data_IF_513984076096
#
_entry.id   IF_513984076096
#
_cell.length_a   1.000
_cell.length_b   1.000
_cell.length_c   1.000
_cell.angle_alpha   90.00
_cell.angle_beta   90.00
_cell.angle_gamma   90.00
#
_symmetry.space_group_name_H-M   'P 1'
#
loop_
_entity.id
_entity.type
_entity.pdbx_description
1 polymer ?
#
# COMPACT_ATOMS: atom_id res chain seq x y z
N UNK A 1 -10.67 15.85 -17.14
CA UNK A 1 -10.70 14.01 -15.63
C UNK A 1 -9.51 14.17 -15.73
N UNK A 2 -9.40 14.55 -13.91
CA UNK A 2 -8.42 15.05 -12.80
C UNK A 2 -7.68 13.21 -12.63
N UNK A 3 -6.64 13.31 -12.99
CA UNK A 3 -5.32 12.26 -12.77
C UNK A 3 -5.00 12.61 -11.45
N UNK A 4 -5.43 11.23 -10.54
CA UNK A 4 -4.82 11.58 -9.02
C UNK A 4 -3.53 10.75 -8.84
N UNK A 5 -2.67 11.49 -8.12
CA UNK A 5 -1.56 10.55 -7.74
C UNK A 5 -1.63 10.63 -6.39
N UNK A 6 -1.42 8.24 -6.41
CA UNK A 6 -1.64 8.01 -4.90
C UNK A 6 -0.29 7.52 -4.26
N UNK A 7 0.04 7.88 -3.38
CA UNK A 7 1.16 7.23 -2.21
C UNK A 7 0.39 6.22 -1.77
N UNK A 8 0.87 5.10 -0.86
CA UNK A 8 0.53 4.08 -0.82
C UNK A 8 1.60 3.12 -0.12
N UNK A 9 1.48 3.00 1.50
CA UNK A 9 2.34 2.05 2.43
C UNK A 9 2.41 1.26 3.59
N UNK A 10 2.65 0.75 3.88
CA UNK A 10 2.12 -0.39 4.92
C UNK A 10 3.51 -0.82 5.63
N UNK A 11 3.25 -0.74 6.93
CA UNK A 11 4.26 -1.30 8.27
C UNK A 11 3.60 -2.59 8.86
N UNK A 12 4.09 -3.73 9.02
CA UNK A 12 3.89 -4.68 9.95
C UNK A 12 4.12 -5.18 11.37
N UNK A 13 3.92 -5.67 12.22
CA UNK A 13 4.78 -6.34 12.82
C UNK A 13 4.17 -7.51 12.67
N UNK A 14 5.11 -8.52 11.97
CA UNK A 14 4.92 -9.80 11.32
C UNK A 14 4.42 -10.92 12.76
N UNK A 15 5.30 -10.83 14.10
CA UNK A 15 5.00 -11.72 15.18
C UNK A 15 3.28 -11.74 15.72
N UNK A 16 2.70 -10.33 15.79
CA UNK A 16 1.25 -10.19 16.25
C UNK A 16 0.30 -10.35 15.01
N UNK A 17 1.13 -10.46 13.56
CA UNK A 17 0.47 -10.15 12.75
C UNK A 17 -0.83 -8.62 12.48
N UNK A 18 -0.13 -7.30 13.43
CA UNK A 18 -0.78 -6.45 13.48
C UNK A 18 -0.32 -5.22 12.40
N UNK A 19 -0.93 -4.40 11.39
CA UNK A 19 0.08 -4.05 10.71
C UNK A 19 -1.44 -2.47 10.34
N UNK A 20 -0.33 -1.61 10.20
CA UNK A 20 -0.97 0.05 9.56
C UNK A 20 -0.39 0.18 8.34
N UNK A 21 -1.50 0.27 7.59
CA UNK A 21 -1.37 1.23 6.17
C UNK A 21 -1.88 2.77 6.25
N UNK A 22 -1.19 3.46 5.19
CA UNK A 22 -0.99 4.51 4.99
C UNK A 22 -1.22 5.18 3.94
N UNK A 23 -2.22 5.77 3.51
CA UNK A 23 -1.89 6.57 2.10
C UNK A 23 -2.57 7.93 1.86
N UNK A 24 -2.41 8.72 1.00
CA UNK A 24 -2.45 9.87 0.69
C UNK A 24 -2.80 10.45 -0.79
N UNK A 25 -3.72 11.44 -1.26
CA UNK A 25 -3.76 11.64 -2.54
C UNK A 25 -3.53 13.03 -2.81
N UNK A 26 -3.04 13.10 -3.88
CA UNK A 26 -3.10 14.58 -4.64
C UNK A 26 -2.98 15.08 -5.88
N UNK A 27 -3.76 16.16 -6.56
CA UNK A 27 -4.07 16.22 -7.88
C UNK A 27 -2.14 16.50 -8.89
N UNK A 28 -1.27 16.99 -7.89
CA UNK A 28 -0.22 17.35 -8.69
C UNK A 28 0.67 17.20 -7.47
N UNK A 29 2.24 17.19 -7.84
CA UNK A 29 3.62 16.74 -7.29
C UNK A 29 3.96 17.97 -6.38
N UNK A 30 3.13 19.57 -6.33
CA UNK A 30 3.60 20.50 -5.70
C UNK A 30 3.03 20.83 -4.64
N UNK A 31 2.36 19.94 -4.01
CA UNK A 31 1.77 19.20 -2.64
C UNK A 31 3.17 19.98 -1.23
N UNK A 32 2.91 20.86 -0.68
CA UNK A 32 4.17 21.04 0.58
C UNK A 32 3.63 19.82 1.07
N UNK A 33 4.55 19.21 2.00
CA UNK A 33 4.66 17.51 2.65
C UNK A 33 3.79 18.05 3.41
N UNK A 34 4.03 19.14 4.15
CA UNK A 34 2.94 19.27 5.60
C UNK A 34 1.58 19.52 5.58
N UNK A 35 1.12 19.79 4.40
CA UNK A 35 -0.30 19.37 4.07
C UNK A 35 -1.07 18.21 3.96
N UNK A 36 0.02 17.47 3.70
CA UNK A 36 -0.51 16.13 3.36
C UNK A 36 -1.58 15.63 3.94
N UNK A 37 -2.84 15.40 3.22
CA UNK A 37 -3.89 14.52 4.62
C UNK A 37 -3.95 13.48 4.40
N UNK A 38 -3.10 12.55 4.84
CA UNK A 38 -2.41 11.01 4.98
C UNK A 38 -3.67 10.19 6.10
N UNK A 39 -3.99 9.25 5.18
CA UNK A 39 -5.46 8.68 5.84
C UNK A 39 -4.65 7.06 6.44
N UNK A 40 -4.70 7.22 7.85
CA UNK A 40 -4.13 5.48 8.51
C UNK A 40 -5.44 4.70 8.81
N UNK A 41 -4.74 3.71 8.48
CA UNK A 41 -5.72 2.43 8.98
C UNK A 41 -5.35 1.46 9.73
N UNK A 42 -5.31 0.44 10.73
CA UNK A 42 -5.50 -0.63 11.46
C UNK A 42 -5.91 -1.81 10.67
N UNK A 43 -4.71 -2.86 10.47
CA UNK A 43 -4.96 -4.07 9.85
C UNK A 43 -4.77 -5.28 10.75
N UNK A 44 -5.50 -6.27 11.19
CA UNK A 44 -5.18 -7.17 11.71
C UNK A 44 -4.76 -8.67 10.54
N UNK A 45 -4.28 -9.69 11.26
CA UNK A 45 -4.01 -10.78 10.32
C UNK A 45 -3.74 -10.74 9.48
N UNK A 46 -2.52 -10.11 9.38
CA UNK A 46 -1.98 -9.32 8.16
C UNK A 46 -0.32 -10.33 8.07
N UNK A 47 0.24 -9.66 6.87
CA UNK A 47 1.77 -9.71 6.62
C UNK A 47 2.40 -8.22 5.78
N UNK A 48 3.23 -8.20 5.60
CA UNK A 48 3.84 -7.04 4.45
C UNK A 48 3.43 -7.21 3.13
N UNK A 49 3.30 -8.34 2.55
CA UNK A 49 2.68 -8.11 0.76
C UNK A 49 1.11 -8.12 1.29
N UNK A 50 0.45 -8.75 2.06
CA UNK A 50 -0.88 -8.57 2.51
C UNK A 50 -1.42 -7.11 2.99
N UNK A 51 -0.56 -6.62 3.40
CA UNK A 51 -1.04 -5.22 4.24
C UNK A 51 -0.72 -4.32 2.52
N UNK A 52 0.31 -4.24 1.86
CA UNK A 52 0.41 -3.70 0.80
C UNK A 52 -1.16 -3.78 0.40
N UNK A 53 -0.87 -4.57 -0.45
CA UNK A 53 -2.11 -4.98 -1.47
C UNK A 53 -3.27 -4.91 -0.56
N UNK A 54 -3.53 -4.79 1.01
CA UNK A 54 -5.10 -4.29 1.58
C UNK A 54 -5.34 -3.00 1.53
N UNK A 55 -3.82 -2.12 1.94
CA UNK A 55 -3.65 -0.46 2.07
C UNK A 55 -3.80 -0.04 0.38
N UNK A 56 -3.24 -0.64 -0.73
CA UNK A 56 -3.81 0.19 -2.03
C UNK A 56 -5.32 0.01 -2.00
N UNK A 57 -5.97 -1.14 -2.35
CA UNK A 57 -7.43 -1.88 -2.79
C UNK A 57 -8.26 -0.54 -1.55
N UNK A 58 -7.71 -0.58 -0.45
CA UNK A 58 -8.26 0.42 0.36
C UNK A 58 -8.76 2.12 -0.22
N UNK A 59 -7.56 2.42 -0.58
CA UNK A 59 -7.09 3.54 -1.42
C UNK A 59 -7.84 3.84 -2.75
N UNK A 60 -7.68 2.74 -2.88
CA UNK A 60 -8.56 3.00 -4.53
C UNK A 60 -9.84 2.87 -4.48
N UNK A 61 -10.74 2.13 -3.20
CA UNK A 61 -11.74 2.07 -3.40
C UNK A 61 -12.75 3.27 -2.73
N UNK A 62 -11.83 4.15 -2.02
CA UNK A 62 -12.10 5.45 -1.77
C UNK A 62 -12.12 6.64 -2.70
N UNK A 63 -11.05 6.55 -3.51
CA UNK A 63 -10.64 7.31 -4.62
C UNK A 63 -11.29 7.32 -5.51
N UNK A 64 -11.64 5.87 -5.92
CA UNK A 64 -12.97 5.55 -7.49
C UNK A 64 -13.78 6.18 -7.99
N UNK A 65 -14.46 6.77 -6.81
CA UNK A 65 -15.63 8.00 -7.21
C UNK A 65 -15.24 9.01 -7.67
N UNK A 66 -14.17 9.38 -7.57
CA UNK A 66 -13.31 11.12 -7.75
C UNK A 66 -12.36 10.91 -9.15
N UNK A 67 -12.10 9.85 -9.71
CA UNK A 67 -11.09 9.78 -10.84
C UNK A 67 -11.61 8.54 -11.51
N UNK A 68 -11.34 8.70 -12.63
CA UNK A 68 -11.31 7.62 -13.88
C UNK A 68 -9.72 6.91 -14.25
N UNK A 69 -8.63 7.57 -13.38
CA UNK A 69 -7.54 7.38 -13.65
C UNK A 69 -6.36 8.05 -12.77
N UNK A 70 -5.56 6.86 -12.09
CA UNK A 70 -4.47 7.13 -11.17
C UNK A 70 -3.10 6.48 -11.05
N UNK A 71 -2.31 7.58 -10.71
CA UNK A 71 -0.63 7.24 -10.86
C UNK A 71 -0.29 7.10 -9.58
N UNK A 72 -0.19 5.41 -9.43
CA UNK A 72 0.10 5.07 -8.20
C UNK A 72 1.40 5.02 -7.50
N UNK A 73 2.18 5.13 -6.41
CA UNK A 73 3.97 5.79 -5.75
C UNK A 73 3.82 4.25 -4.78
N UNK A 74 4.47 3.32 -4.75
CA UNK A 74 4.73 2.62 -4.10
C UNK A 74 5.84 1.78 -3.98
N UNK A 75 6.59 1.01 -2.93
CA UNK A 75 7.98 0.17 -3.06
C UNK A 75 7.46 -0.82 -3.23
N UNK A 76 6.84 -0.79 -3.12
CA UNK A 76 5.89 -2.93 -3.44
C UNK A 76 6.54 -3.40 -4.57
N UNK A 77 7.48 -4.15 -4.76
CA UNK A 77 7.49 -5.04 -5.95
C UNK A 77 6.36 -5.82 -6.62
N UNK A 78 5.94 -6.19 -5.66
CA UNK A 78 4.97 -7.18 -5.66
C UNK A 78 3.77 -6.49 -6.15
N UNK A 79 2.69 -5.37 -5.99
CA UNK A 79 1.97 -4.77 -6.20
C UNK A 79 2.34 -4.39 -8.25
N UNK A 80 3.25 -3.68 -7.95
CA UNK A 80 3.93 -3.06 -9.33
C UNK A 80 4.57 -4.52 -10.57
N UNK A 81 4.78 -5.26 -9.81
CA UNK A 81 4.55 -6.71 -11.03
C UNK A 81 2.95 -7.36 -11.11
N UNK A 82 2.39 -7.46 -10.56
CA UNK A 82 0.75 -7.79 -10.36
C UNK A 82 0.56 -7.89 -12.08
N UNK A 83 0.63 -6.62 -12.34
CA UNK A 83 -0.15 -6.76 -13.65
C UNK A 83 0.35 -7.38 -14.87
N UNK A 84 1.69 -7.68 -15.05
CA UNK A 84 2.21 -8.21 -15.69
C UNK A 84 2.30 -10.29 -15.49
N UNK A 85 1.57 -10.19 -14.42
CA UNK A 85 1.47 -11.51 -14.13
C UNK A 85 0.05 -12.09 -13.87
N UNK A 86 -1.07 -11.03 -14.08
CA UNK A 86 -2.60 -11.09 -14.41
C UNK A 86 -2.84 -12.94 -15.27
N UNK A 87 -2.26 -12.62 -16.22
CA UNK A 87 -2.95 -13.70 -17.40
C UNK A 87 -2.57 -15.29 -16.74
N UNK A 88 -0.86 -15.25 -16.07
CA UNK A 88 -0.59 -16.45 -15.77
C UNK A 88 -1.43 -16.85 -14.24
N UNK A 89 -1.54 -16.40 -13.30
CA UNK A 89 -2.21 -16.06 -12.16
C UNK A 89 -3.63 -16.61 -12.53
N UNK A 90 -4.47 -16.06 -13.17
CA UNK A 90 -5.76 -16.32 -13.94
C UNK A 90 -5.91 -17.43 -14.20
N UNK A 91 -4.82 -18.10 -15.47
CA UNK A 91 -4.69 -19.34 -16.03
C UNK A 91 -4.20 -20.77 -15.23
N UNK A 92 -3.83 -20.76 -14.09
CA UNK A 92 -3.24 -21.14 -13.10
C UNK A 92 -4.49 -21.42 -11.89
N UNK A 93 -5.87 -20.55 -11.65
CA UNK A 93 -6.56 -20.32 -10.71
C UNK A 93 -6.34 -20.37 -9.94
N UNK A 94 -4.83 -19.35 -9.16
CA UNK A 94 -3.76 -19.75 -8.62
C UNK A 94 -3.30 -20.13 -7.51
N UNK A 95 -2.85 -21.35 -8.14
CA UNK A 95 -2.29 -22.17 -7.29
C UNK A 95 -0.59 -22.03 -8.10
N UNK A 96 0.25 -22.69 -7.36
CA UNK A 96 1.48 -22.67 -7.88
C UNK A 96 2.06 -23.97 -8.26
N UNK A 97 3.26 -24.05 -8.78
CA UNK A 97 3.76 -25.31 -9.49
C UNK A 97 3.69 -26.33 -8.47
N UNK A 98 3.84 -26.68 -7.25
CA UNK A 98 4.11 -27.10 -6.44
C UNK A 98 1.96 -27.71 -6.45
N UNK A 99 1.31 -27.18 -6.66
CA UNK A 99 -0.40 -27.41 -6.18
C UNK A 99 -1.11 -26.75 -5.19
N UNK A 100 -0.11 -26.37 -4.59
CA UNK A 100 -0.95 -25.11 -3.38
C UNK A 100 -1.24 -23.63 -3.85
N UNK A 101 -2.28 -23.46 -3.13
CA UNK A 101 -2.87 -22.11 -3.77
C UNK A 101 -2.04 -20.84 -3.00
N UNK A 102 -2.02 -20.31 -3.91
CA UNK A 102 -1.62 -18.78 -3.28
C UNK A 102 -2.26 -18.16 -2.15
N UNK A 103 -1.44 -17.91 -0.98
CA UNK A 103 -1.86 -17.49 0.23
C UNK A 103 -2.95 -16.19 -0.04
N UNK A 104 -2.60 -15.27 -0.98
CA UNK A 104 -3.24 -14.10 -1.79
C UNK A 104 -4.20 -13.97 -2.64
N UNK A 105 -4.34 -15.00 -2.93
CA UNK A 105 -5.52 -15.14 -4.14
C UNK A 105 -6.47 -14.15 -4.51
N UNK A 106 -7.62 -14.30 -3.27
CA UNK A 106 -8.71 -13.34 -3.40
C UNK A 106 -8.40 -11.58 -3.30
N UNK A 107 -6.92 -11.46 -3.12
CA UNK A 107 -6.58 -9.75 -2.99
C UNK A 107 -6.11 -10.05 -4.62
N UNK A 108 -5.01 -10.56 -5.13
CA UNK A 108 -5.36 -10.69 -6.19
C UNK A 108 -6.60 -10.75 -7.23
N UNK A 109 -7.57 -11.45 -6.81
CA UNK A 109 -8.69 -10.97 -7.86
C UNK A 109 -8.94 -9.95 -7.65
N UNK A 110 -9.15 -9.57 -6.53
CA UNK A 110 -10.12 -8.17 -6.06
C UNK A 110 -8.54 -7.06 -6.96
N UNK A 111 -7.47 -6.87 -6.75
CA UNK A 111 -6.92 -6.21 -7.20
C UNK A 111 -7.03 -5.77 -8.85
N UNK A 112 -7.31 -7.32 -9.56
CA UNK A 112 -7.27 -7.14 -11.19
C UNK A 112 -8.86 -6.45 -11.52
N UNK A 113 -9.78 -7.07 -10.21
CA UNK A 113 -10.93 -6.22 -10.73
C UNK A 113 -11.18 -4.48 -10.39
N UNK A 114 -10.06 -4.23 -9.45
CA UNK A 114 -10.24 -2.96 -9.30
C UNK A 114 -9.61 -1.90 -10.42
N UNK A 115 -8.36 -2.66 -11.00
CA UNK A 115 -7.39 -1.97 -12.06
C UNK A 115 -8.31 -1.75 -13.14
N UNK A 116 -8.96 -3.16 -13.56
CA UNK A 116 -10.45 -3.18 -14.76
C UNK A 116 -10.95 -1.73 -14.50
N UNK A 117 -11.40 -1.39 -13.30
CA UNK A 117 -12.52 0.15 -13.34
C UNK A 117 -12.13 1.10 -13.05
N UNK A 118 -10.10 1.29 -12.42
CA UNK A 118 -9.53 2.50 -12.43
C UNK A 118 -8.23 2.48 -13.48
N UNK A 119 -8.15 3.16 -14.28
CA UNK A 119 -6.81 2.93 -15.11
C UNK A 119 -5.67 3.31 -14.16
N UNK A 120 -5.42 2.19 -13.63
CA UNK A 120 -3.87 2.73 -12.71
C UNK A 120 -2.35 2.16 -13.24
N UNK A 121 -1.72 3.62 -13.28
CA UNK A 121 0.00 3.43 -13.71
C UNK A 121 0.52 3.44 -12.13
N UNK A 122 1.13 1.98 -12.16
CA UNK A 122 2.13 1.37 -11.28
C UNK A 122 3.38 1.71 -10.80
N UNK A 123 4.04 2.90 -10.48
CA UNK A 123 5.94 3.11 -10.16
C UNK A 123 6.34 3.02 -9.06
N UNK A 124 7.41 2.06 -9.27
CA UNK A 124 8.27 2.31 -7.91
C UNK A 124 8.91 3.08 -7.42
N UNK A 125 8.41 3.34 -6.22
CA UNK A 125 10.07 4.34 -5.62
C UNK A 125 10.68 3.51 -4.61
N UNK A 126 11.80 4.11 -4.83
CA UNK A 126 13.06 3.09 -3.82
C UNK A 126 12.77 3.60 -2.37
N UNK A 127 12.73 2.31 -1.54
CA UNK A 127 12.36 2.59 -0.18
C UNK A 127 13.89 2.75 0.55
N UNK A 128 13.80 3.93 1.31
CA UNK A 128 14.75 4.04 2.43
C UNK A 128 16.20 4.93 1.89
N UNK A 129 15.85 5.68 0.60
CA UNK A 129 16.94 6.21 0.11
C UNK A 129 17.59 7.75 1.38
N UNK A 130 19.14 8.05 1.62
CA UNK A 130 19.33 8.68 2.45
C UNK A 130 18.72 10.05 1.45
N UNK A 131 18.40 11.03 2.72
CA UNK A 131 17.69 11.99 2.36
C UNK A 131 18.30 13.05 1.18
N UNK A 132 19.46 13.03 1.00
CA UNK A 132 20.27 14.14 0.11
C UNK A 132 20.25 13.54 -1.20
N UNK A 133 19.47 12.42 -1.04
CA UNK A 133 19.29 11.71 -2.88
C UNK A 133 17.98 11.60 -3.04
N UNK A 134 17.08 11.63 -2.10
CA UNK A 134 15.95 11.99 -2.14
C UNK A 134 15.29 12.93 -3.05
N UNK A 135 14.38 12.65 -4.20
CA UNK A 135 13.57 13.43 -5.04
C UNK A 135 12.51 14.11 -4.80
N UNK A 136 11.57 14.77 -5.37
CA UNK A 136 10.27 15.09 -4.87
C UNK A 136 9.38 13.89 -4.43
N UNK A 137 9.18 13.24 -5.28
CA UNK A 137 8.60 11.46 -5.30
C UNK A 137 9.26 10.93 -4.12
N UNK A 138 10.37 10.71 -3.40
CA UNK A 138 10.88 10.17 -2.53
C UNK A 138 10.18 10.62 -1.16
N UNK A 139 10.40 11.95 -1.36
CA UNK A 139 9.88 12.82 0.23
C UNK A 139 8.38 12.60 0.21
N UNK A 140 7.65 12.97 -0.85
CA UNK A 140 6.38 12.84 -0.66
C UNK A 140 5.84 11.17 -0.09
N UNK A 141 6.79 10.60 -0.81
CA UNK A 141 6.13 9.07 -0.31
C UNK A 141 6.93 8.45 0.77
N UNK A 142 8.01 9.45 1.25
CA UNK A 142 8.16 9.10 3.04
C UNK A 142 7.67 9.43 3.76
N UNK A 143 6.37 10.24 3.37
CA UNK A 143 5.18 10.58 4.34
C UNK A 143 4.82 9.15 4.73
N UNK A 144 3.99 9.35 3.83
CA UNK A 144 3.01 7.02 4.27
C UNK A 144 4.35 6.58 4.91
N UNK A 145 5.39 6.03 4.18
CA UNK A 145 6.05 5.55 5.30
C UNK A 145 6.65 5.70 6.53
N UNK A 146 6.56 6.79 6.58
CA UNK A 146 6.92 7.33 8.27
C UNK A 146 5.61 7.15 9.25
N UNK A 147 4.55 7.47 8.50
CA UNK A 147 2.98 7.64 8.96
C UNK A 147 2.67 5.33 8.97
N UNK A 148 2.56 4.80 8.50
CA UNK A 148 2.34 3.56 8.61
C UNK A 148 3.55 3.56 10.23
N UNK A 149 4.94 3.63 9.90
CA UNK A 149 5.90 2.98 11.05
C UNK A 149 5.51 3.58 12.10
N UNK A 150 5.33 4.98 11.94
CA UNK A 150 5.20 5.60 13.63
C UNK A 150 3.87 4.94 14.46
N UNK A 151 2.96 4.91 13.44
CA UNK A 151 1.49 4.20 14.34
C UNK A 151 1.93 2.99 14.35
N UNK A 152 2.41 1.98 14.07
CA UNK A 152 2.98 0.52 14.70
C UNK A 152 3.75 0.56 15.51
N UNK A 153 4.41 1.67 15.58
CA UNK A 153 5.04 1.95 17.22
C UNK A 153 4.64 2.35 18.08
N UNK A 154 3.58 3.05 18.10
CA UNK A 154 2.92 3.64 19.06
C UNK A 154 1.55 2.65 19.71
N UNK A 155 1.03 1.23 18.63
CA UNK A 155 0.19 0.46 19.18
C UNK A 155 1.02 -0.25 20.27
N UNK A 156 2.54 -0.08 20.01
CA UNK A 156 3.70 -1.05 21.05
C UNK A 156 3.38 -0.64 22.30
N UNK A 157 3.72 0.81 22.79
CA UNK A 157 3.38 1.62 23.77
C UNK A 157 1.90 1.25 24.82
N UNK A 158 0.77 1.68 23.88
CA UNK A 158 0.11 1.19 24.34
C UNK A 158 -0.48 -0.17 25.15
N UNK A 159 0.39 -1.17 24.09
CA UNK A 159 0.46 -2.37 24.97
C UNK A 159 0.77 -3.24 26.09
N UNK A 160 2.11 -2.16 26.47
CA UNK A 160 3.08 -2.57 27.66
C UNK A 160 2.51 -1.87 29.11
N UNK A 161 1.17 -1.08 29.33
CA UNK A 161 0.85 -0.83 30.53
C UNK A 161 -0.35 -1.54 30.95
N UNK A 162 -0.35 -2.55 31.31
CA UNK A 162 -0.85 -3.28 31.99
C UNK A 162 0.05 -4.70 32.79
N UNK A 163 0.67 -4.90 33.70
CA UNK A 163 1.03 -5.10 35.01
C UNK A 163 1.81 -4.55 36.22
N UNK A 164 1.31 -4.13 36.87
CA UNK A 164 1.05 -3.60 38.48
C UNK A 164 -0.13 -4.55 39.52
N UNK A 165 0.31 -5.80 40.03
CA UNK A 165 -0.59 -5.76 41.08
C UNK A 165 -0.06 -5.31 41.95
#
# INVERSE_FOLDING_TARGET
MNNLILFSDGSVNTQRKIGYGAYFVVNDLSLNPADAEIKLKRFEHTSSTKLELQTLLWALKEIKPLTSSVTVYTDSQNIVGLPGRRHRLEQNNYYSKNNKRLNNYELYQEFFNMIDQVDCNFLKVTGHLPSKLKNRIDRLFSLVDKASRNALRANKTSSSGSAKF
#
